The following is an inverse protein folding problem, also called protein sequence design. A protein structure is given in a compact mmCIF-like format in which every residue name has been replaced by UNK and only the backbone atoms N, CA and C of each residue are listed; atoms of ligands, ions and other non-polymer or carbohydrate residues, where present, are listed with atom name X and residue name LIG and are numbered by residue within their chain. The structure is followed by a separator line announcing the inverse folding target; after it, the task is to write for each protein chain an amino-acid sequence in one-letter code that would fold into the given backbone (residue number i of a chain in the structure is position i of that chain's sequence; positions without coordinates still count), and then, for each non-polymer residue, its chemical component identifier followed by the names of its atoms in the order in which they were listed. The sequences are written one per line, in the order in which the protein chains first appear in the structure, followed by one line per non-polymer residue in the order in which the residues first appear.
data_IF_030534333644
#
_entry.id   IF_030534333644
#
_cell.length_a   1.000
_cell.length_b   1.000
_cell.length_c   1.000
_cell.angle_alpha   90.00
_cell.angle_beta   90.00
_cell.angle_gamma   90.00
#
_symmetry.space_group_name_H-M   'P 1'
#
loop_
_entity.id
_entity.type
_entity.pdbx_description
1 polymer ?
#
# COMPACT_ATOMS: atom_id res chain seq x y z
N UNK A 1 -2.17 -12.55 2.65
CA UNK A 1 -2.15 -13.36 2.09
C UNK A 1 -0.38 -13.70 3.07
N UNK A 2 -0.43 -14.69 3.55
CA UNK A 2 0.68 -15.12 4.05
C UNK A 2 1.68 -15.67 3.70
N UNK A 3 2.43 -15.79 3.11
CA UNK A 3 3.57 -16.52 2.30
C UNK A 3 4.06 -17.28 3.71
N UNK A 4 3.73 -18.52 4.00
CA UNK A 4 4.19 -19.58 5.27
C UNK A 4 5.60 -19.65 4.75
N UNK A 5 6.11 -21.12 5.10
CA UNK A 5 7.37 -21.86 4.85
C UNK A 5 7.50 -22.14 3.30
N UNK A 6 6.45 -21.64 2.69
CA UNK A 6 6.67 -22.24 0.95
C UNK A 6 7.87 -20.99 0.46
N UNK A 7 8.84 -21.86 -0.80
CA UNK A 7 9.83 -21.65 -1.56
C UNK A 7 9.33 -20.53 -2.57
N UNK A 8 8.87 -19.05 -1.97
CA UNK A 8 8.17 -18.27 -3.20
C UNK A 8 9.72 -17.80 -3.84
N UNK A 9 10.08 -17.21 -4.82
CA UNK A 9 10.35 -16.44 -5.75
C UNK A 9 10.58 -14.89 -5.00
N UNK A 10 11.96 -14.51 -4.58
CA UNK A 10 11.81 -13.34 -3.85
C UNK A 10 11.81 -11.84 -4.89
N UNK A 11 11.85 -12.22 -6.26
CA UNK A 11 11.87 -11.12 -6.81
C UNK A 11 10.26 -10.56 -6.94
N UNK A 12 9.28 -11.65 -6.60
CA UNK A 12 8.04 -11.13 -6.85
C UNK A 12 7.20 -10.89 -4.91
N UNK A 13 8.23 -10.79 -4.32
CA UNK A 13 7.95 -10.35 -3.16
C UNK A 13 8.13 -9.04 -2.69
N UNK A 14 7.47 -8.67 -2.45
CA UNK A 14 7.47 -7.01 -1.80
C UNK A 14 6.68 -7.09 -0.30
N UNK A 15 8.14 -6.07 0.87
CA UNK A 15 7.32 -5.94 2.14
C UNK A 15 5.90 -5.05 1.96
N UNK A 16 4.86 -5.87 2.79
CA UNK A 16 3.13 -5.55 3.36
C UNK A 16 3.31 -4.74 4.50
N UNK A 17 3.08 -3.57 4.24
CA UNK A 17 2.70 -2.40 5.46
C UNK A 17 1.36 -2.29 5.55
N UNK A 18 0.71 -1.80 6.50
CA UNK A 18 -0.11 -1.51 7.29
C UNK A 18 0.38 -0.33 8.50
N UNK A 19 -0.63 0.45 9.15
CA UNK A 19 -0.70 1.50 10.63
C UNK A 19 -0.19 0.15 11.54
N UNK A 20 -0.70 -1.10 11.41
CA UNK A 20 -0.71 -2.06 12.63
C UNK A 20 -0.11 -2.77 12.51
N UNK A 21 0.93 -3.20 11.32
CA UNK A 21 2.44 -3.72 11.04
C UNK A 21 3.31 -3.01 11.34
N UNK A 22 3.19 -1.69 11.07
CA UNK A 22 4.40 -0.35 11.35
C UNK A 22 4.45 -0.56 12.53
N UNK A 23 3.02 -0.22 13.40
CA UNK A 23 3.21 -0.44 14.78
C UNK A 23 3.70 -1.60 15.65
N UNK A 24 3.66 -2.75 15.02
CA UNK A 24 4.22 -3.86 15.52
C UNK A 24 5.96 -4.24 15.60
N UNK A 25 6.13 -3.71 14.23
CA UNK A 25 7.49 -3.39 13.90
C UNK A 25 9.04 -2.78 14.78
N UNK A 26 8.00 -1.84 15.77
CA UNK A 26 8.67 -0.88 17.15
C UNK A 26 8.97 -2.08 17.85
N UNK A 27 8.05 -3.27 18.28
CA UNK A 27 8.21 -4.25 18.94
C UNK A 27 8.73 -5.55 18.36
N UNK A 28 8.67 -6.04 17.34
CA UNK A 28 8.71 -7.27 17.07
C UNK A 28 9.36 -7.28 15.37
N UNK A 29 10.59 -7.56 15.19
CA UNK A 29 11.28 -7.44 13.66
C UNK A 29 10.55 -9.08 12.66
N UNK A 30 9.31 -8.78 12.54
CA UNK A 30 8.70 -9.73 11.30
C UNK A 30 8.32 -9.03 10.04
N UNK A 31 9.26 -9.02 9.53
CA UNK A 31 9.19 -8.22 8.26
C UNK A 31 7.93 -9.02 7.30
N UNK A 32 6.32 -8.80 7.19
CA UNK A 32 5.38 -9.26 6.25
C UNK A 32 5.67 -9.32 5.01
N UNK A 33 5.32 -9.93 3.85
CA UNK A 33 6.08 -10.03 2.70
C UNK A 33 4.44 -10.70 2.02
N UNK A 34 4.09 -9.89 0.99
CA UNK A 34 2.85 -10.27 -0.09
C UNK A 34 3.80 -10.60 -1.57
N UNK A 35 2.88 -11.34 -1.98
CA UNK A 35 3.35 -11.77 -3.53
C UNK A 35 2.75 -10.26 -4.74
N UNK A 36 3.58 -9.90 -4.92
CA UNK A 36 3.39 -8.44 -6.24
C UNK A 36 3.11 -8.60 -7.21
N UNK A 37 2.28 -9.64 -7.90
CA UNK A 37 2.18 -10.05 -9.37
C UNK A 37 1.83 -9.00 -10.62
N UNK A 38 3.08 -7.69 -10.36
CA UNK A 38 3.14 -6.68 -11.23
C UNK A 38 4.64 -6.63 -11.33
N UNK A 39 4.87 -5.96 -12.20
CA UNK A 39 6.45 -5.46 -13.41
C UNK A 39 6.65 -3.88 -13.13
N UNK A 40 7.39 -3.34 -12.95
CA UNK A 40 8.16 -2.04 -12.93
C UNK A 40 8.33 -1.67 -14.23
N UNK A 41 7.69 -0.50 -15.09
CA UNK A 41 7.91 -0.17 -16.30
C UNK A 41 7.92 1.30 -16.15
N UNK A 42 8.56 2.28 -16.94
CA UNK A 42 8.61 3.88 -16.84
C UNK A 42 7.31 4.53 -16.42
N UNK A 43 5.98 4.32 -16.33
CA UNK A 43 5.18 4.83 -15.63
C UNK A 43 4.78 3.85 -14.56
N UNK A 44 5.34 3.07 -13.60
CA UNK A 44 4.98 2.61 -12.73
C UNK A 44 4.68 1.35 -12.74
N UNK A 45 4.11 0.40 -12.52
CA UNK A 45 3.77 -0.68 -12.27
C UNK A 45 2.48 -1.16 -13.36
N UNK A 46 2.98 -2.49 -14.04
CA UNK A 46 1.90 -3.01 -15.01
C UNK A 46 1.65 -4.69 -14.64
N UNK A 47 0.32 -5.17 -14.76
CA UNK A 47 0.43 -6.21 -14.73
C UNK A 47 1.33 -7.05 -15.35
N UNK A 48 1.63 -8.81 -15.16
CA UNK A 48 1.76 -9.57 -15.50
C UNK A 48 1.22 -10.23 -16.79
N UNK A 49 1.29 -10.76 -17.77
CA UNK A 49 0.26 -11.46 -18.38
C UNK A 49 0.40 -13.08 -17.50
N UNK A 50 -0.73 -13.68 -17.67
CA UNK A 50 -0.79 -14.84 -16.77
C UNK A 50 -0.02 -16.14 -17.32
N UNK A 51 0.55 -16.15 -18.54
CA UNK A 51 1.55 -16.99 -18.87
C UNK A 51 2.63 -16.76 -18.85
N UNK A 52 2.95 -15.17 -18.46
CA UNK A 52 4.51 -14.89 -18.24
C UNK A 52 4.52 -14.84 -16.75
N UNK A 53 3.80 -14.90 -16.28
CA UNK A 53 3.67 -14.71 -14.67
C UNK A 53 3.85 -16.13 -14.47
N UNK A 54 3.14 -17.25 -14.83
CA UNK A 54 3.46 -18.49 -14.70
C UNK A 54 4.62 -19.19 -14.90
N UNK A 55 4.99 -18.80 -16.14
CA UNK A 55 6.66 -18.96 -16.64
C UNK A 55 7.76 -18.54 -15.79
N UNK A 56 7.62 -17.17 -15.09
CA UNK A 56 8.60 -16.48 -14.27
C UNK A 56 8.71 -16.67 -12.98
N UNK A 57 7.57 -16.97 -12.16
CA UNK A 57 7.39 -17.57 -10.86
C UNK A 57 6.71 -18.65 -11.12
N UNK A 58 6.98 -19.52 -11.18
CA UNK A 58 5.93 -21.17 -11.12
C UNK A 58 6.07 -21.42 -9.22
N UNK A 59 6.57 -21.08 -8.65
CA UNK A 59 6.42 -21.22 -6.96
C UNK A 59 5.13 -20.28 -6.68
N UNK A 60 5.19 -19.03 -6.97
CA UNK A 60 4.74 -18.29 -6.61
C UNK A 60 2.73 -18.28 -7.68
N UNK A 61 2.41 -18.37 -8.78
CA UNK A 61 1.62 -18.96 -9.27
C UNK A 61 1.37 -20.00 -8.77
N UNK A 62 1.65 -21.29 -8.30
CA UNK A 62 1.53 -22.41 -7.77
C UNK A 62 0.82 -22.09 -6.17
N UNK A 63 1.77 -21.24 -5.68
CA UNK A 63 0.94 -20.98 -4.28
C UNK A 63 -0.59 -20.36 -4.65
N UNK A 64 -0.38 -19.40 -5.38
CA UNK A 64 -1.60 -18.34 -5.59
C UNK A 64 -3.09 -19.55 -6.19
N UNK A 65 -2.46 -20.42 -7.17
CA UNK A 65 -3.33 -21.65 -7.85
C UNK A 65 -4.22 -22.10 -6.91
N UNK A 66 -3.54 -22.88 -5.43
CA UNK A 66 -4.27 -23.53 -4.72
C UNK A 66 -5.19 -22.64 -3.92
N UNK A 67 -5.77 -21.52 -4.26
CA UNK A 67 -6.53 -20.88 -4.04
C UNK A 67 -7.49 -20.27 -5.03
N UNK A 68 -7.37 -20.48 -6.31
CA UNK A 68 -7.91 -20.15 -7.50
C UNK A 68 -9.68 -19.95 -7.25
N UNK A 69 -10.42 -20.64 -6.72
CA UNK A 69 -11.93 -20.51 -6.44
C UNK A 69 -11.81 -19.65 -5.27
N UNK A 70 -11.41 -19.36 -4.17
CA UNK A 70 -11.27 -18.33 -3.83
C UNK A 70 -11.17 -17.17 -4.26
N UNK A 71 -10.08 -16.93 -4.85
CA UNK A 71 -9.21 -15.50 -5.69
C UNK A 71 -10.30 -14.77 -6.78
N UNK A 72 -10.71 -15.86 -7.19
CA UNK A 72 -11.43 -15.85 -8.62
C UNK A 72 -13.03 -15.35 -8.14
N UNK A 73 -13.66 -15.75 -7.43
CA UNK A 73 -14.90 -15.51 -6.69
C UNK A 73 -15.27 -14.17 -6.03
N UNK A 74 -13.89 -13.54 -5.47
CA UNK A 74 -13.97 -12.09 -4.94
C UNK A 74 -14.50 -11.30 -5.71
N UNK A 75 -15.17 -10.22 -5.12
CA UNK A 75 -15.36 -8.66 -6.10
C UNK A 75 -13.90 -7.82 -6.32
N UNK A 76 -13.81 -8.08 -7.63
CA UNK A 76 -12.89 -7.73 -8.13
C UNK A 76 -12.99 -6.18 -9.35
N UNK A 77 -11.62 -5.74 -10.01
CA UNK A 77 -12.36 -4.52 -11.05
C UNK A 77 -12.48 -5.73 -11.93
N UNK A 78 -13.02 -5.30 -13.43
CA UNK A 78 -13.10 -5.97 -14.32
C UNK A 78 -12.48 -6.75 -15.15
N UNK A 79 -11.22 -6.17 -15.19
CA UNK A 79 -10.54 -6.54 -15.82
C UNK A 79 -9.02 -6.90 -14.92
N UNK A 80 -9.20 -6.91 -13.87
CA UNK A 80 -8.33 -7.96 -13.24
C UNK A 80 -8.35 -9.50 -13.24
N UNK A 81 -7.27 -10.02 -13.27
CA UNK A 81 -6.79 -11.41 -13.76
C UNK A 81 -7.11 -12.32 -12.24
N UNK A 82 -7.65 -13.53 -11.87
CA UNK A 82 -7.70 -14.07 -10.64
C UNK A 82 -6.26 -13.93 -9.71
N UNK A 83 -5.10 -13.90 -9.94
CA UNK A 83 -4.11 -13.70 -9.38
C UNK A 83 -3.41 -11.99 -8.98
N UNK A 84 -4.78 -11.11 -9.46
CA UNK A 84 -4.01 -9.95 -9.55
C UNK A 84 -4.73 -9.44 -8.12
N UNK A 85 -4.37 -8.07 -8.02
CA UNK A 85 -5.34 -7.32 -6.38
C UNK A 85 -6.65 -7.14 -6.92
N UNK A 86 -7.60 -7.23 -6.10
CA UNK A 86 -8.79 -6.93 -6.77
C UNK A 86 -8.85 -5.68 -6.90
N UNK A 87 -8.45 -5.08 -6.50
CA UNK A 87 -8.49 -3.38 -6.37
C UNK A 87 -7.52 -2.90 -7.40
N UNK A 88 -7.07 -2.22 -8.04
CA UNK A 88 -5.95 -1.97 -9.25
C UNK A 88 -5.46 -0.11 -8.57
N UNK A 89 -6.75 0.62 -8.56
CA UNK A 89 -6.53 2.10 -8.20
C UNK A 89 -5.47 2.47 -8.37
N UNK A 90 -4.71 1.75 -7.06
CA UNK A 90 -3.21 2.74 -6.51
C UNK A 90 -1.75 1.75 -6.70
N UNK A 91 -2.02 1.01 -7.51
CA UNK A 91 -0.53 -0.16 -7.91
C UNK A 91 -0.05 0.72 -8.67
N UNK A 92 0.07 1.88 -9.51
CA UNK A 92 0.52 2.46 -10.64
C UNK A 92 1.43 3.50 -9.53
N UNK A 93 0.89 4.01 -8.37
CA UNK A 93 1.14 4.62 -7.84
C UNK A 93 2.28 4.24 -6.39
N UNK A 94 2.06 3.07 -6.17
CA UNK A 94 2.82 2.28 -4.82
C UNK A 94 4.56 2.53 -5.10
N UNK A 95 4.85 3.07 -6.30
CA UNK A 95 6.38 3.19 -6.33
C UNK A 95 7.14 5.20 -5.80
N UNK A 96 7.74 4.74 -4.63
CA UNK A 96 8.56 5.84 -4.31
C UNK A 96 8.34 5.81 -2.64
N UNK A 97 8.70 6.50 -2.02
CA UNK A 97 8.80 6.84 -0.70
C UNK A 97 7.23 7.04 -0.34
N UNK A 98 6.63 6.64 0.94
CA UNK A 98 5.74 7.49 1.25
C UNK A 98 5.43 7.42 2.62
N UNK A 99 4.24 8.48 3.23
CA UNK A 99 3.65 8.16 4.53
C UNK A 99 2.59 6.84 4.61
N UNK A 100 2.03 6.16 5.23
CA UNK A 100 1.53 5.85 5.76
C UNK A 100 0.44 5.71 6.90
N UNK A 101 -0.98 5.95 7.24
CA UNK A 101 -1.82 6.57 8.23
C UNK A 101 -2.86 5.66 8.17
N UNK A 102 -3.25 5.47 9.66
CA UNK A 102 -4.70 5.02 9.77
C UNK A 102 -6.14 5.83 9.18
N UNK A 103 -7.12 4.76 8.51
CA UNK A 103 -8.39 5.30 8.15
C UNK A 103 -9.45 5.78 9.09
N UNK A 104 -9.13 5.18 10.10
CA UNK A 104 -9.78 5.92 11.43
C UNK A 104 -9.09 5.61 12.33
N UNK A 105 -9.05 7.15 13.12
CA UNK A 105 -8.51 7.59 14.34
C UNK A 105 -9.30 8.26 15.39
N UNK A 106 -9.19 7.62 17.04
CA UNK A 106 -9.82 8.45 17.49
C UNK A 106 -8.82 9.81 18.57
N UNK A 107 -7.41 9.41 18.26
CA UNK A 107 -6.25 10.51 18.87
C UNK A 107 -5.41 10.91 17.57
N UNK A 108 -4.42 11.57 18.06
CA UNK A 108 -3.48 11.85 16.76
C UNK A 108 -3.03 10.93 16.24
N UNK A 109 -2.92 11.29 14.95
CA UNK A 109 -2.84 10.32 13.68
C UNK A 109 -1.38 10.43 13.92
N UNK A 110 -0.84 8.11 14.01
CA UNK A 110 0.19 8.02 14.14
C UNK A 110 0.45 7.98 12.12
N UNK A 111 1.84 8.37 11.82
CA UNK A 111 1.94 8.34 10.56
C UNK A 111 3.60 7.93 10.56
N UNK A 112 3.45 7.10 9.22
CA UNK A 112 4.79 6.28 9.25
C UNK A 112 5.53 6.56 8.05
N UNK A 113 6.45 6.76 8.01
CA UNK A 113 7.65 6.54 6.71
C UNK A 113 7.94 5.38 6.28
N UNK A 114 7.69 4.91 4.96
CA UNK A 114 7.79 3.86 4.39
C UNK A 114 8.57 4.03 3.13
N UNK A 115 9.62 2.69 3.37
CA UNK A 115 10.64 2.70 2.09
C UNK A 115 9.36 1.98 0.52
N UNK A 116 10.03 2.61 -0.58
CA UNK A 116 9.82 2.92 -2.03
C UNK A 116 9.41 1.44 -2.43
N UNK A 117 9.83 0.22 -1.96
CA UNK A 117 8.71 -0.87 -2.36
C UNK A 117 8.04 -1.37 -1.43
N UNK A 118 7.71 -0.82 -0.67
CA UNK A 118 6.75 -1.16 0.27
C UNK A 118 5.35 -1.05 -0.35
N UNK A 119 4.55 -2.16 -0.07
CA UNK A 119 3.23 -1.77 -0.50
C UNK A 119 1.80 -2.26 0.74
N UNK A 120 1.36 -0.71 0.55
CA UNK A 120 0.15 -0.24 1.55
C UNK A 120 -0.90 -1.49 1.11
N UNK A 121 -1.03 -2.12 2.55
CA UNK A 121 -2.46 -3.30 1.86
C UNK A 121 -3.42 -2.80 3.12
N UNK A 122 -3.72 -2.10 4.09
CA UNK A 122 -4.43 -1.07 4.45
C UNK A 122 -4.13 0.20 5.39
N UNK A 123 -5.30 1.31 4.95
CA UNK A 123 -4.79 2.61 5.67
C UNK A 123 -4.87 3.18 4.68
N UNK A 124 -4.46 5.20 4.40
CA UNK A 124 -3.67 5.33 3.46
C UNK A 124 -2.65 6.04 3.32
N UNK A 125 -2.16 5.95 2.02
CA UNK A 125 -0.70 6.47 1.81
C UNK A 125 -0.50 7.59 1.48
N UNK A 126 0.06 8.39 1.39
CA UNK A 126 0.53 9.60 0.60
C UNK A 126 2.05 9.97 0.28
N UNK A 127 2.13 10.30 -0.76
CA UNK A 127 3.29 10.45 -1.97
C UNK A 127 3.61 11.90 -1.95
N UNK A 128 4.54 12.33 -1.97
CA UNK A 128 5.39 13.61 -2.51
C UNK A 128 5.03 13.68 -4.31
N UNK A 129 4.44 14.87 -4.73
CA UNK A 129 4.25 15.28 -6.12
C UNK A 129 5.93 15.76 -6.64
N UNK A 130 5.59 15.43 -7.72
CA UNK A 130 7.82 15.99 -8.62
C UNK A 130 7.66 17.43 -8.09
N UNK A 131 6.48 18.20 -7.93
CA UNK A 131 7.04 19.79 -8.29
C UNK A 131 6.49 19.90 -6.60
N UNK A 132 6.12 18.90 -5.62
CA UNK A 132 6.02 20.33 -4.37
C UNK A 132 6.83 20.59 -3.77
N UNK A 133 6.48 21.51 -2.93
CA UNK A 133 7.86 22.34 -2.11
C UNK A 133 8.05 21.65 -1.06
N UNK A 134 7.23 20.85 -0.82
CA UNK A 134 6.65 20.14 0.76
C UNK A 134 7.25 18.98 0.84
N UNK A 135 7.99 18.66 1.31
CA UNK A 135 8.92 17.35 2.17
C UNK A 135 7.71 16.34 2.60
N UNK A 136 8.25 14.86 2.40
CA UNK A 136 7.49 14.33 3.30
C UNK A 136 7.36 14.79 4.53
N UNK A 137 8.45 14.80 5.04
CA UNK A 137 8.68 15.15 6.55
C UNK A 137 7.70 16.33 6.71
N UNK A 138 7.32 17.33 6.47
CA UNK A 138 6.52 18.43 6.65
C UNK A 138 5.22 17.75 6.54
N UNK A 139 4.81 16.85 6.07
CA UNK A 139 3.30 16.51 5.75
C UNK A 139 3.05 15.03 6.73
N UNK A 140 4.27 14.88 7.25
CA UNK A 140 4.18 14.16 8.40
C UNK A 140 3.73 14.82 9.70
N UNK A 141 4.82 16.10 9.78
CA UNK A 141 4.50 16.82 11.22
C UNK A 141 3.02 17.60 11.06
N UNK A 142 2.91 18.18 9.83
CA UNK A 142 1.37 18.13 10.08
C UNK A 142 0.16 17.50 10.24
N UNK A 143 0.37 16.05 9.58
CA UNK A 143 -0.62 14.94 9.81
C UNK A 143 -0.35 14.73 11.48
N UNK A 144 0.65 14.93 11.99
CA UNK A 144 0.34 14.43 13.58
C UNK A 144 0.38 15.76 14.78
N UNK A 145 0.01 17.12 13.81
CA UNK A 145 -0.29 18.21 15.06
C UNK A 145 -1.87 18.19 15.67
N UNK A 146 -1.64 19.04 16.74
CA UNK A 146 -2.83 19.22 17.51
C UNK A 146 -3.97 20.05 16.67
N UNK A 147 -3.53 20.92 15.71
CA UNK A 147 -4.12 21.71 14.80
C UNK A 147 -5.02 20.71 13.72
N UNK A 148 -3.96 19.91 13.13
CA UNK A 148 -4.77 18.69 12.30
C UNK A 148 -5.64 17.85 13.19
N UNK A 149 -5.15 17.09 14.17
CA UNK A 149 -6.42 16.67 14.68
C UNK A 149 -7.81 17.24 15.21
N UNK A 150 -7.63 18.45 15.57
CA UNK A 150 -9.09 19.46 15.99
C UNK A 150 -9.70 19.64 14.71
N UNK A 151 -9.00 20.41 14.00
CA UNK A 151 -9.80 20.33 12.32
C UNK A 151 -10.74 19.25 12.21
N UNK A 152 -10.00 18.18 12.10
CA UNK A 152 -10.77 16.35 11.54
C UNK A 152 -11.73 16.34 12.70
N UNK A 153 -11.49 16.55 13.69
CA UNK A 153 -12.58 16.16 14.75
C UNK A 153 -13.68 17.19 14.09
N UNK A 154 -13.23 18.21 14.40
CA UNK A 154 -14.44 19.18 14.13
C UNK A 154 -15.25 19.31 12.51
N UNK A 155 -14.62 18.60 11.48
CA UNK A 155 -15.38 18.78 10.39
C UNK A 155 -15.60 17.41 10.20
N UNK A 156 -15.48 16.03 10.87
CA UNK A 156 -15.63 14.51 10.29
C UNK A 156 -15.31 14.19 8.92
N UNK A 157 -14.06 14.47 8.62
CA UNK A 157 -13.50 14.57 6.92
C UNK A 157 -13.14 13.40 6.14
N UNK A 158 -13.78 13.29 5.03
CA UNK A 158 -13.62 12.68 4.06
C UNK A 158 -12.04 12.42 3.39
N UNK A 159 -11.89 11.32 2.56
CA UNK A 159 -10.57 11.26 2.27
C UNK A 159 -9.79 12.07 1.21
N UNK A 160 -11.21 12.85 0.43
CA UNK A 160 -10.87 14.07 -0.24
C UNK A 160 -10.34 15.61 0.32
N UNK A 161 -11.13 15.89 1.39
CA UNK A 161 -10.90 16.60 2.27
C UNK A 161 -9.54 16.78 3.28
N UNK A 162 -9.13 15.52 3.34
CA UNK A 162 -7.84 15.50 3.89
C UNK A 162 -6.82 15.78 3.03
N UNK A 163 -6.93 14.88 1.81
CA UNK A 163 -5.85 15.96 0.47
C UNK A 163 -6.14 17.44 0.41
N UNK A 164 -7.54 17.97 0.29
CA UNK A 164 -7.48 18.99 0.06
C UNK A 164 -6.74 20.18 1.34
N UNK A 165 -7.04 20.03 3.24
CA UNK A 165 -6.47 20.87 3.83
C UNK A 165 -5.20 20.34 3.40
N UNK A 166 -4.39 19.14 3.03
CA UNK A 166 -2.93 18.82 2.87
C UNK A 166 -2.47 19.72 1.51
N UNK A 167 -3.36 19.72 0.81
CA UNK A 167 -2.41 21.10 -0.35
C UNK A 167 -2.76 22.89 -0.35
N UNK A 168 -4.25 22.78 0.48
CA UNK A 168 -4.93 24.30 0.20
C UNK A 168 -4.22 24.92 1.79
N UNK A 169 -3.87 24.37 2.49
CA UNK A 169 -3.51 24.58 3.97
C UNK A 169 -2.53 24.83 4.32
N UNK A 170 -1.23 25.21 4.05
CA UNK A 170 0.18 25.51 3.96
C UNK A 170 0.11 26.48 3.05
#
# INVERSE_FOLDING_TARGET
IYVGDMKIEKEILRPAVSTKTMKRKSVKKRDEKIIFPYKLCSKGYIKYEQKEFEEKFPEAYKDLKSFYDKLNKRKSDEKAQWFEYGRSQAIAEIKGEKLIFPMVFTNKVKVYKCNSNAVPYAGYFLKKKDHSRYTLDDAKKILQSEKFYEYIKEHRMSTKEIENYLFEGI
#
